data_IF_188239554120
#
_entry.id   IF_188239554120
#
_cell.length_a   1.000
_cell.length_b   1.000
_cell.length_c   1.000
_cell.angle_alpha   90.00
_cell.angle_beta   90.00
_cell.angle_gamma   90.00
#
_symmetry.space_group_name_H-M   'P 1'
#
loop_
_entity.id
_entity.type
_entity.pdbx_description
1 polymer ?
#
# COMPACT_ATOMS: atom_id res chain seq x y z
N UNK A 1 -7.92 -42.75 55.79
CA UNK A 1 -7.24 -43.83 56.81
C UNK A 1 -5.88 -43.68 56.59
N UNK A 2 -5.37 -42.90 57.72
CA UNK A 2 -4.16 -43.27 57.05
C UNK A 2 -3.69 -42.04 57.93
N UNK A 3 -3.63 -41.73 59.51
CA UNK A 3 -3.60 -41.18 60.61
C UNK A 3 -2.41 -40.99 61.33
N UNK A 4 -2.21 -39.78 61.58
CA UNK A 4 -1.50 -39.45 62.66
C UNK A 4 0.77 -39.53 62.46
N UNK A 5 1.39 -38.22 62.97
CA UNK A 5 1.03 -37.51 64.25
C UNK A 5 1.62 -35.99 63.68
N UNK A 6 1.58 -35.23 64.85
CA UNK A 6 1.99 -33.90 65.40
C UNK A 6 3.49 -33.64 65.69
N UNK A 7 4.52 -33.24 64.99
CA UNK A 7 5.59 -33.13 66.31
C UNK A 7 5.42 -31.43 66.48
N UNK A 8 5.14 -31.37 67.63
CA UNK A 8 6.04 -29.86 68.37
C UNK A 8 7.62 -29.39 68.20
N UNK A 9 8.10 -27.70 67.70
CA UNK A 9 8.90 -27.26 67.43
C UNK A 9 9.12 -26.35 68.40
N UNK A 10 8.84 -26.22 69.50
CA UNK A 10 9.00 -25.06 70.19
C UNK A 10 10.46 -24.31 70.63
N UNK A 11 11.25 -23.80 69.93
CA UNK A 11 12.61 -23.11 70.27
C UNK A 11 12.40 -21.53 69.89
N UNK A 12 12.06 -20.68 71.23
CA UNK A 12 13.32 -20.12 71.71
C UNK A 12 13.49 -18.43 71.02
N UNK A 13 12.47 -17.33 71.76
CA UNK A 13 12.89 -16.13 71.02
C UNK A 13 14.06 -15.98 71.49
N UNK A 14 15.00 -15.31 70.69
CA UNK A 14 16.10 -14.30 70.93
C UNK A 14 16.30 -12.93 70.40
N UNK A 15 16.23 -12.36 71.37
CA UNK A 15 16.47 -10.50 71.41
C UNK A 15 17.34 -10.23 71.17
N UNK A 16 17.32 -9.64 69.84
CA UNK A 16 18.61 -9.10 69.22
C UNK A 16 17.64 -7.41 68.73
N UNK A 17 17.96 -6.47 70.15
CA UNK A 17 18.01 -5.24 69.61
C UNK A 17 19.58 -4.70 69.18
N UNK A 18 19.22 -5.09 67.39
CA UNK A 18 20.62 -3.69 66.77
C UNK A 18 19.27 -3.07 65.86
N UNK A 19 20.06 -1.48 65.44
CA UNK A 19 19.73 -0.80 64.64
C UNK A 19 18.90 -1.19 64.10
N UNK A 20 17.38 -1.31 63.97
CA UNK A 20 16.63 -1.08 62.60
C UNK A 20 16.36 0.48 61.76
N UNK A 21 17.70 0.29 61.14
CA UNK A 21 17.79 1.09 60.29
C UNK A 21 16.97 1.14 59.03
N UNK A 22 15.85 2.43 58.89
CA UNK A 22 14.71 1.79 58.50
C UNK A 22 15.03 1.39 56.82
N UNK A 23 14.87 0.65 56.21
CA UNK A 23 14.98 0.06 54.86
C UNK A 23 14.60 1.00 54.34
N UNK A 24 14.68 2.26 53.58
CA UNK A 24 14.58 3.25 51.97
C UNK A 24 14.43 2.41 51.21
N UNK A 25 12.41 2.83 51.32
CA UNK A 25 12.00 2.13 50.06
C UNK A 25 12.55 2.17 49.18
N UNK A 26 12.85 1.04 47.66
CA UNK A 26 13.88 1.08 46.75
C UNK A 26 12.42 2.31 46.07
N UNK A 27 13.52 3.18 45.36
CA UNK A 27 12.95 4.54 45.31
C UNK A 27 11.72 3.80 43.62
N UNK A 28 10.48 4.60 43.96
CA UNK A 28 9.68 3.69 42.76
C UNK A 28 9.73 4.09 41.51
N UNK A 29 10.22 2.66 41.25
CA UNK A 29 10.98 2.62 40.03
C UNK A 29 9.42 3.24 38.47
N UNK A 30 9.12 4.16 38.47
CA UNK A 30 8.46 4.16 37.32
C UNK A 30 8.25 3.28 35.74
N UNK A 31 7.15 3.03 36.46
CA UNK A 31 6.80 1.70 35.03
C UNK A 31 7.14 2.70 33.86
N UNK A 32 7.89 1.53 32.67
CA UNK A 32 8.77 1.98 32.07
C UNK A 32 7.41 2.47 30.54
N UNK A 33 7.30 3.78 30.39
CA UNK A 33 6.21 3.97 28.93
C UNK A 33 5.55 2.84 28.48
N UNK A 34 4.56 2.73 28.19
CA UNK A 34 3.71 1.46 27.80
C UNK A 34 3.87 1.96 25.91
N UNK A 35 4.12 1.26 25.38
CA UNK A 35 4.26 1.14 23.55
C UNK A 35 2.57 1.01 23.45
N UNK A 36 2.28 2.55 22.47
CA UNK A 36 0.90 2.02 22.28
C UNK A 36 1.30 1.61 20.89
N UNK A 37 0.69 0.02 20.68
CA UNK A 37 0.43 -0.36 19.03
C UNK A 37 -0.70 0.22 18.38
N UNK A 38 -0.81 0.98 17.59
CA UNK A 38 -2.03 1.19 16.57
C UNK A 38 -2.24 0.12 14.97
N UNK A 39 -2.47 -0.89 15.09
CA UNK A 39 -3.16 -2.11 14.48
C UNK A 39 -4.61 -1.49 13.80
N UNK A 40 -4.71 -1.57 12.67
CA UNK A 40 -5.89 -1.53 12.14
C UNK A 40 -6.18 -3.00 10.99
N UNK A 41 -7.32 -3.30 10.96
CA UNK A 41 -7.31 -4.24 9.58
C UNK A 41 -7.36 -3.65 8.28
N UNK A 42 -6.99 -4.71 7.28
CA UNK A 42 -7.43 -4.23 6.15
C UNK A 42 -8.61 -4.56 5.39
N UNK A 43 -9.51 -3.57 4.95
CA UNK A 43 -11.25 -4.44 3.91
C UNK A 43 -10.66 -5.59 2.85
N UNK A 44 -9.87 -5.48 2.15
CA UNK A 44 -8.88 -6.05 1.35
C UNK A 44 -8.96 -7.45 1.72
N UNK A 45 -8.68 -7.86 2.91
CA UNK A 45 -7.93 -9.31 3.38
C UNK A 45 -8.63 -9.95 4.68
N UNK A 46 -9.58 -10.85 5.04
CA UNK A 46 -10.12 -11.37 6.07
C UNK A 46 -11.07 -10.35 6.46
N UNK A 47 -11.95 -11.08 7.72
CA UNK A 47 -12.51 -10.27 8.14
C UNK A 47 -12.14 -8.99 8.91
N UNK A 48 -13.14 -8.21 8.71
CA UNK A 48 -13.07 -6.93 9.38
C UNK A 48 -13.07 -6.82 10.79
N UNK A 49 -12.17 -7.54 11.56
CA UNK A 49 -12.07 -7.65 13.09
C UNK A 49 -10.81 -6.73 13.56
N UNK A 50 -10.95 -6.43 15.21
CA UNK A 50 -9.32 -5.74 16.01
C UNK A 50 -8.33 -7.20 16.28
N UNK A 51 -7.27 -6.70 16.17
CA UNK A 51 -6.41 -7.76 16.53
C UNK A 51 -6.83 -8.33 18.06
N UNK A 52 -6.18 -9.04 18.39
CA UNK A 52 -6.76 -10.05 19.46
C UNK A 52 -5.56 -9.28 20.61
N UNK A 53 -5.94 -9.47 21.73
CA UNK A 53 -5.00 -8.75 22.85
C UNK A 53 -3.65 -9.19 23.05
N UNK A 54 -3.50 -10.86 22.95
CA UNK A 54 -2.48 -11.95 22.99
C UNK A 54 -1.43 -11.35 21.95
N UNK A 55 -1.93 -10.99 20.70
CA UNK A 55 -1.24 -10.60 19.37
C UNK A 55 -0.84 -8.83 19.57
N UNK A 56 -1.25 -7.83 20.20
CA UNK A 56 -1.33 -7.25 20.67
C UNK A 56 -0.35 -6.99 21.72
N UNK A 57 0.08 -8.35 22.58
CA UNK A 57 0.71 -8.46 24.06
C UNK A 57 2.60 -8.72 22.87
N UNK A 58 2.33 -9.69 22.57
CA UNK A 58 3.75 -9.66 21.59
C UNK A 58 4.04 -8.61 20.93
N UNK A 59 3.21 -7.76 20.17
CA UNK A 59 3.74 -6.65 19.65
C UNK A 59 4.55 -5.68 20.14
N UNK A 60 3.77 -5.47 21.58
CA UNK A 60 4.17 -4.36 22.43
C UNK A 60 5.62 -4.95 23.62
N UNK A 61 5.75 -6.47 23.24
CA UNK A 61 7.10 -6.93 24.00
C UNK A 61 8.25 -6.76 22.83
N UNK A 62 7.95 -7.14 21.94
CA UNK A 62 8.90 -6.85 20.65
C UNK A 62 9.56 -5.01 20.29
N UNK A 63 8.43 -4.56 20.44
CA UNK A 63 8.65 -3.21 20.12
C UNK A 63 9.34 -2.36 21.62
N UNK A 64 9.33 -3.05 22.60
CA UNK A 64 10.26 -2.86 23.79
C UNK A 64 11.10 -2.92 23.68
N UNK A 65 11.45 -4.00 23.20
CA UNK A 65 12.85 -4.59 23.19
C UNK A 65 13.71 -3.64 21.56
N UNK A 66 12.90 -4.10 20.57
CA UNK A 66 13.22 -3.23 19.30
C UNK A 66 12.75 -2.01 18.98
N UNK A 67 12.92 -1.10 19.23
CA UNK A 67 12.14 0.27 19.43
C UNK A 67 11.57 0.96 18.38
N UNK A 68 12.94 0.53 17.08
CA UNK A 68 13.27 1.23 15.73
C UNK A 68 12.94 0.40 14.72
N UNK A 69 12.72 -1.21 14.99
CA UNK A 69 12.83 -1.96 13.86
C UNK A 69 11.52 -2.63 13.76
N UNK A 70 11.38 -2.85 12.30
CA UNK A 70 9.80 -3.51 11.84
C UNK A 70 9.91 -5.22 12.55
N UNK A 71 9.04 -5.94 13.32
CA UNK A 71 9.32 -7.11 13.50
C UNK A 71 9.16 -8.31 12.37
N UNK A 72 10.33 -9.52 12.69
CA UNK A 72 10.89 -9.98 11.53
C UNK A 72 9.33 -10.50 10.53
N UNK A 73 8.79 -10.46 10.91
CA UNK A 73 7.45 -11.45 10.01
C UNK A 73 6.38 -10.27 9.85
N UNK A 74 7.44 -9.06 9.59
CA UNK A 74 6.50 -8.03 9.17
C UNK A 74 6.50 -8.49 7.63
N UNK A 75 4.97 -8.04 6.63
CA UNK A 75 4.52 -8.20 5.20
C UNK A 75 5.19 -7.47 4.62
N UNK A 76 5.76 -7.16 2.86
CA UNK A 76 5.39 -6.13 2.41
C UNK A 76 4.30 -5.85 1.87
N UNK A 77 4.86 -4.42 1.20
CA UNK A 77 3.17 -3.78 0.32
C UNK A 77 2.92 -5.06 -0.92
N UNK A 78 1.96 -5.34 -0.52
CA UNK A 78 1.30 -7.06 -1.47
C UNK A 78 0.04 -6.42 -2.45
N UNK A 79 0.25 -6.58 -3.75
CA UNK A 79 0.24 -5.84 -4.99
C UNK A 79 -0.45 -7.09 -5.81
N UNK A 80 -1.17 -8.63 -5.22
CA UNK A 80 -1.54 -9.44 -6.01
C UNK A 80 -3.02 -9.31 -6.83
N UNK A 81 -2.24 -9.47 -8.54
CA UNK A 81 -3.71 -9.58 -8.54
C UNK A 81 -5.02 -10.81 -8.68
N UNK A 82 -4.37 -11.72 -8.33
CA UNK A 82 -4.44 -13.26 -8.34
C UNK A 82 -5.75 -13.71 -6.97
N UNK A 83 -6.66 -14.40 -7.22
CA UNK A 83 -7.22 -14.84 -6.27
C UNK A 83 -6.77 -16.14 -4.92
N UNK A 84 -7.04 -16.03 -4.04
CA UNK A 84 -6.40 -16.97 -3.03
C UNK A 84 -6.93 -17.60 -1.97
N UNK A 85 -6.57 -18.20 -1.36
CA UNK A 85 -7.18 -19.14 -0.29
C UNK A 85 -6.05 -19.63 0.35
N UNK A 86 -6.28 -19.89 1.77
CA UNK A 86 -5.63 -20.44 2.37
C UNK A 86 -5.84 -21.57 3.21
N UNK A 87 -5.34 -22.99 3.45
CA UNK A 87 -5.64 -24.02 3.65
C UNK A 87 -4.29 -24.48 4.51
N UNK A 88 -4.94 -25.12 6.03
CA UNK A 88 -3.93 -25.90 6.60
C UNK A 88 -3.60 -27.00 6.28
N UNK A 89 -2.77 -27.81 7.21
CA UNK A 89 -1.78 -29.24 6.69
C UNK A 89 -3.25 -30.37 6.93
N UNK A 90 -4.69 -30.18 7.16
CA UNK A 90 -5.39 -31.16 6.74
C UNK A 90 -6.58 -30.66 5.84
N UNK A 91 -6.05 -29.60 5.07
CA UNK A 91 -6.99 -29.11 4.06
C UNK A 91 -8.17 -28.39 4.61
N UNK A 92 -8.43 -28.13 5.52
CA UNK A 92 -9.29 -26.76 5.97
C UNK A 92 -9.08 -25.64 5.87
N UNK A 93 -10.09 -25.29 5.30
CA UNK A 93 -9.81 -23.69 4.87
C UNK A 93 -9.87 -22.88 5.72
N UNK A 94 -9.02 -21.50 6.33
CA UNK A 94 -8.46 -21.06 6.89
C UNK A 94 -8.74 -19.17 6.49
N UNK A 95 -8.70 -18.41 7.28
CA UNK A 95 -9.09 -16.86 7.07
C UNK A 95 -7.86 -16.42 7.44
N UNK A 96 -7.52 -15.40 6.70
CA UNK A 96 -6.29 -14.85 6.92
C UNK A 96 -6.26 -13.37 7.05
N UNK A 97 -6.16 -12.24 7.59
CA UNK A 97 -6.52 -10.76 7.61
C UNK A 97 -4.84 -9.99 7.34
N UNK A 98 -4.73 -8.82 6.60
CA UNK A 98 -3.58 -8.26 6.71
C UNK A 98 -4.26 -6.94 7.77
N UNK A 99 -3.34 -6.95 8.70
CA UNK A 99 -3.47 -5.69 9.22
C UNK A 99 -2.03 -4.58 8.91
N UNK A 100 -2.34 -3.12 8.85
CA UNK A 100 -1.54 -1.98 9.16
C UNK A 100 -1.31 -1.73 10.34
N UNK A 101 -0.17 -2.10 10.60
CA UNK A 101 0.18 -1.10 11.85
C UNK A 101 0.81 0.48 11.52
N UNK A 102 0.62 1.16 12.44
CA UNK A 102 0.85 2.92 12.27
C UNK A 102 1.86 3.13 13.09
N UNK A 103 1.66 2.84 14.48
CA UNK A 103 2.87 3.36 15.81
C UNK A 103 3.10 1.71 16.52
N UNK A 104 4.18 1.61 16.87
CA UNK A 104 5.42 2.84 16.91
C UNK A 104 5.74 3.17 15.21
N UNK A 105 5.85 2.46 14.56
CA UNK A 105 6.73 2.24 13.32
C UNK A 105 5.66 1.77 12.36
N UNK A 106 5.14 2.14 11.27
CA UNK A 106 4.28 1.86 10.01
C UNK A 106 5.10 0.31 9.36
N UNK A 107 3.88 -0.50 9.25
CA UNK A 107 4.71 -1.92 8.86
C UNK A 107 3.19 -2.63 8.37
N UNK A 108 3.26 -3.79 7.81
CA UNK A 108 2.06 -4.34 6.97
C UNK A 108 2.61 -5.98 8.23
N UNK A 109 1.59 -6.65 8.37
CA UNK A 109 1.62 -8.03 9.03
C UNK A 109 0.48 -9.22 8.71
N UNK A 110 0.75 -10.20 8.83
CA UNK A 110 -0.44 -10.56 8.57
C UNK A 110 -0.83 -11.66 9.48
N UNK A 111 -2.03 -12.07 9.96
CA UNK A 111 -3.00 -12.80 10.96
C UNK A 111 -3.61 -14.39 10.43
N UNK A 112 -3.48 -15.30 10.53
CA UNK A 112 -3.74 -16.61 10.80
C UNK A 112 -5.05 -17.22 11.82
N UNK A 113 -6.09 -16.77 11.02
CA UNK A 113 -6.94 -17.96 12.32
C UNK A 113 -7.22 -18.85 11.71
N UNK A 114 -7.50 -19.83 12.65
CA UNK A 114 -7.47 -21.34 12.77
C UNK A 114 -8.58 -22.13 13.14
N UNK A 115 -8.83 -23.25 13.09
CA UNK A 115 -10.18 -23.83 12.83
C UNK A 115 -10.96 -23.95 14.56
N UNK A 116 -9.63 -23.70 15.64
CA UNK A 116 -9.79 -23.40 16.94
C UNK A 116 -10.17 -22.35 17.06
N UNK A 117 -10.47 -21.59 16.46
CA UNK A 117 -10.33 -19.91 17.04
C UNK A 117 -8.90 -19.33 17.32
N UNK A 118 -7.94 -19.87 17.31
CA UNK A 118 -6.89 -19.42 17.52
C UNK A 118 -6.26 -18.68 16.51
N UNK A 119 -5.75 -17.10 17.24
CA UNK A 119 -5.05 -16.29 16.25
C UNK A 119 -3.54 -16.18 15.99
N UNK A 120 -3.25 -16.49 14.84
CA UNK A 120 -1.64 -16.64 14.54
C UNK A 120 -0.81 -15.31 13.84
N UNK A 121 0.50 -14.80 14.06
CA UNK A 121 1.73 -14.18 13.27
C UNK A 121 1.88 -15.05 12.47
N UNK A 122 1.90 -14.76 10.92
CA UNK A 122 2.49 -15.87 10.13
C UNK A 122 2.71 -14.56 8.89
N UNK A 123 4.23 -15.57 8.37
CA UNK A 123 5.10 -15.02 8.05
C UNK A 123 5.09 -15.52 6.32
N UNK A 124 5.45 -15.43 5.02
CA UNK A 124 5.57 -16.27 3.95
C UNK A 124 6.96 -16.57 4.02
N UNK A 125 6.99 -17.76 3.73
CA UNK A 125 8.62 -18.95 3.52
C UNK A 125 8.58 -19.35 2.22
N UNK A 126 9.70 -20.02 1.62
CA UNK A 126 10.02 -20.34 0.76
C UNK A 126 9.92 -19.34 -0.25
N UNK A 127 10.01 -19.77 -2.06
CA UNK A 127 9.72 -19.49 -3.14
C UNK A 127 8.46 -19.56 -3.53
N UNK A 128 7.44 -18.30 -4.42
CA UNK A 128 6.58 -19.05 -4.59
C UNK A 128 6.28 -19.76 -5.80
N UNK A 129 5.51 -21.15 -5.35
CA UNK A 129 5.51 -22.70 -5.81
C UNK A 129 4.40 -22.71 -6.92
N UNK A 130 4.13 -23.58 -7.66
CA UNK A 130 2.92 -23.80 -8.33
C UNK A 130 1.65 -24.59 -7.57
N UNK A 131 1.97 -24.64 -6.24
CA UNK A 131 1.62 -24.88 -5.28
C UNK A 131 1.02 -23.68 -4.46
N UNK A 132 1.50 -22.36 -4.73
CA UNK A 132 1.31 -21.41 -3.70
C UNK A 132 2.40 -20.58 -2.58
N UNK A 133 2.17 -20.16 -1.85
CA UNK A 133 3.00 -19.73 -0.83
C UNK A 133 3.05 -20.28 1.01
N UNK A 134 3.51 -21.13 1.58
CA UNK A 134 3.41 -21.12 2.70
C UNK A 134 3.75 -20.40 3.74
N UNK A 135 2.98 -20.71 4.80
CA UNK A 135 2.94 -19.55 5.84
C UNK A 135 3.45 -20.82 7.29
N UNK A 136 4.52 -19.94 7.69
CA UNK A 136 5.40 -20.27 9.19
C UNK A 136 4.86 -19.51 10.29
N UNK A 137 4.57 -19.63 11.13
CA UNK A 137 4.31 -19.11 12.56
C UNK A 137 4.76 -18.82 13.03
N UNK A 138 4.84 -16.85 13.84
CA UNK A 138 5.82 -16.42 14.75
C UNK A 138 5.44 -16.74 15.75
N UNK A 139 6.34 -16.89 16.59
CA UNK A 139 5.99 -17.64 17.99
C UNK A 139 6.45 -16.74 19.30
N UNK A 140 6.94 -15.49 19.15
CA UNK A 140 7.62 -14.59 19.47
C UNK A 140 8.98 -14.05 19.88
N UNK A 141 9.76 -12.95 20.46
CA UNK A 141 10.47 -12.68 20.15
C UNK A 141 11.94 -14.17 20.73
N UNK A 142 11.66 -14.37 21.58
CA UNK A 142 12.73 -15.32 22.12
C UNK A 142 12.50 -16.53 21.34
N UNK A 143 11.30 -17.42 21.43
CA UNK A 143 10.99 -18.53 20.09
C UNK A 143 11.28 -18.30 18.56
N UNK A 144 11.34 -17.60 18.23
CA UNK A 144 11.46 -16.85 16.50
C UNK A 144 9.74 -17.84 15.92
N UNK A 145 10.61 -18.61 15.03
CA UNK A 145 9.45 -19.51 14.41
C UNK A 145 9.08 -20.69 14.94
N UNK A 146 8.03 -21.26 14.08
CA UNK A 146 7.48 -22.92 14.75
C UNK A 146 8.69 -23.40 13.37
N UNK A 147 8.97 -24.62 13.77
CA UNK A 147 10.33 -25.37 12.95
C UNK A 147 9.10 -26.12 11.53
N UNK A 148 7.88 -25.87 11.23
CA UNK A 148 7.47 -26.15 9.87
C UNK A 148 6.57 -24.73 9.77
N UNK A 149 6.11 -25.08 8.25
CA UNK A 149 5.31 -24.61 7.71
C UNK A 149 3.79 -24.89 8.16
N UNK A 150 3.00 -24.28 8.74
CA UNK A 150 1.78 -24.49 9.24
C UNK A 150 0.17 -24.32 8.25
N UNK A 151 0.47 -23.04 7.15
CA UNK A 151 -0.44 -23.18 6.59
C UNK A 151 -0.10 -23.18 5.23
N UNK A 152 -0.71 -22.85 4.00
CA UNK A 152 -0.57 -22.59 2.14
C UNK A 152 -1.20 -21.64 1.63
N UNK A 153 -1.09 -20.62 1.56
CA UNK A 153 -1.90 -19.29 0.36
C UNK A 153 -1.88 -20.04 -1.08
N UNK A 154 -3.08 -21.14 -1.42
CA UNK A 154 -3.13 -21.50 -2.34
C UNK A 154 -3.53 -20.42 -3.76
N UNK A 155 -3.12 -19.64 -5.06
CA UNK A 155 -3.51 -18.98 -5.89
C UNK A 155 -4.34 -19.19 -7.10
N UNK A 156 -5.23 -19.11 -7.82
CA UNK A 156 -6.09 -19.22 -8.80
C UNK A 156 -6.57 -17.67 -10.02
N UNK A 157 -7.54 -18.49 -10.84
CA UNK A 157 -8.15 -16.75 -11.40
C UNK A 157 -9.30 -16.22 -11.05
N UNK A 158 -10.03 -17.45 -10.40
CA UNK A 158 -11.30 -17.51 -9.74
C UNK A 158 -11.31 -17.88 -7.79
N UNK A 159 -11.71 -17.70 -7.17
CA UNK A 159 -12.09 -17.99 -5.85
C UNK A 159 -12.50 -19.97 -5.59
N UNK A 160 -13.17 -20.24 -6.72
CA UNK A 160 -13.85 -21.83 -6.87
C UNK A 160 -12.73 -22.62 -7.29
N UNK A 161 -12.00 -22.09 -8.21
CA UNK A 161 -10.76 -22.95 -8.60
C UNK A 161 -9.92 -23.10 -7.84
N UNK A 162 -9.88 -22.55 -6.61
CA UNK A 162 -8.80 -22.99 -5.59
C UNK A 162 -9.02 -23.83 -4.46
N UNK A 163 -8.28 -24.82 -4.73
CA UNK A 163 -8.48 -26.40 -4.40
C UNK A 163 -7.44 -26.73 -3.35
N UNK A 164 -7.31 -27.22 -1.89
CA UNK A 164 -6.48 -28.00 -1.65
C UNK A 164 -6.29 -29.45 -2.51
N UNK A 165 -4.90 -30.01 -1.69
CA UNK A 165 -4.54 -30.85 -2.68
C UNK A 165 -3.51 -31.48 -1.69
N UNK A 166 -3.09 -32.83 -1.06
CA UNK A 166 -2.41 -32.84 0.10
C UNK A 166 -0.62 -32.94 -0.68
N UNK A 167 -0.80 -33.22 -1.52
CA UNK A 167 0.59 -33.61 -2.68
C UNK A 167 1.05 -31.93 -2.25
N UNK A 168 0.19 -30.67 -1.79
CA UNK A 168 1.47 -29.36 -1.79
C UNK A 168 1.97 -30.03 -0.45
N UNK A 169 2.13 -30.50 0.57
CA UNK A 169 3.02 -30.69 1.78
C UNK A 169 4.11 -31.34 1.76
N UNK A 170 4.17 -32.36 -0.05
CA UNK A 170 5.25 -32.76 0.10
C UNK A 170 6.26 -31.99 -0.79
N UNK A 171 6.09 -31.09 -1.15
CA UNK A 171 6.75 -29.85 -1.24
C UNK A 171 6.80 -28.62 -0.94
N UNK A 172 6.74 -28.75 0.01
CA UNK A 172 6.86 -27.57 1.84
C UNK A 172 8.19 -27.46 1.87
N UNK A 173 8.86 -26.07 1.78
CA UNK A 173 10.45 -25.74 1.84
C UNK A 173 10.82 -26.42 3.37
N UNK A 174 11.69 -26.84 3.00
CA UNK A 174 12.28 -27.47 4.58
C UNK A 174 13.06 -25.81 5.17
N UNK A 175 13.66 -24.92 4.32
CA UNK A 175 14.03 -23.59 4.62
C UNK A 175 12.80 -22.89 5.08
N UNK A 176 12.75 -22.73 6.32
CA UNK A 176 11.65 -21.93 6.74
C UNK A 176 11.68 -20.38 7.44
N UNK A 177 13.00 -19.87 6.61
CA UNK A 177 13.53 -18.33 6.80
C UNK A 177 12.41 -17.68 6.14
N UNK A 178 12.15 -16.70 6.44
CA UNK A 178 10.89 -16.05 6.00
C UNK A 178 11.47 -14.87 5.01
N UNK A 179 10.29 -14.40 3.94
CA UNK A 179 10.83 -14.10 2.99
C UNK A 179 10.79 -12.84 3.29
N UNK A 180 12.34 -12.00 3.93
CA UNK A 180 12.34 -10.21 4.27
C UNK A 180 12.40 -9.37 2.84
N UNK A 181 11.30 -9.09 2.91
CA UNK A 181 11.29 -7.95 2.01
C UNK A 181 12.03 -6.74 2.36
N UNK A 182 12.91 -6.00 1.65
CA UNK A 182 13.88 -5.10 1.89
C UNK A 182 13.06 -4.06 2.00
N UNK A 183 12.20 -3.78 3.43
CA UNK A 183 11.61 -2.44 3.47
C UNK A 183 12.74 -1.42 3.37
N UNK A 184 12.43 -0.44 2.85
CA UNK A 184 13.68 1.09 2.65
C UNK A 184 13.29 1.31 3.98
N UNK A 185 14.14 1.68 5.11
CA UNK A 185 14.60 2.11 5.94
C UNK A 185 14.29 3.45 5.86
N UNK A 186 12.75 4.26 6.22
CA UNK A 186 12.33 5.46 6.56
C UNK A 186 13.41 6.94 6.89
N UNK A 187 13.97 6.39 8.31
CA UNK A 187 15.71 6.79 8.15
C UNK A 187 16.13 6.34 7.17
N UNK A 188 17.42 7.11 6.89
CA UNK A 188 18.57 6.94 6.42
C UNK A 188 19.10 6.26 7.53
N UNK A 189 20.01 5.26 7.40
CA UNK A 189 21.12 4.87 8.58
C UNK A 189 21.98 6.44 8.34
N UNK A 190 22.09 7.39 9.09
CA UNK A 190 23.16 7.79 9.29
C UNK A 190 24.09 7.80 8.92
N UNK A 191 25.07 7.97 8.00
CA UNK A 191 26.33 7.19 7.77
C UNK A 191 27.42 7.67 9.00
N UNK A 192 27.18 7.62 10.28
CA UNK A 192 28.07 7.17 11.15
C UNK A 192 29.44 6.57 10.74
N UNK A 193 30.76 7.43 10.88
CA UNK A 193 31.87 7.43 10.06
C UNK A 193 32.46 6.10 10.73
N UNK A 194 32.54 4.81 9.22
CA UNK A 194 32.57 3.67 9.45
C UNK A 194 34.33 4.23 9.71
N UNK A 195 35.24 3.58 10.87
CA UNK A 195 36.75 4.03 11.27
C UNK A 195 37.63 3.63 9.81
N UNK A 196 38.18 4.43 9.23
CA UNK A 196 38.41 4.21 8.37
C UNK A 196 39.67 3.13 8.29
N UNK A 197 39.55 2.23 7.04
CA UNK A 197 40.73 1.16 7.48
C UNK A 197 42.40 1.78 7.77
N UNK A 198 43.01 1.95 8.64
CA UNK A 198 44.46 2.50 8.63
C UNK A 198 44.82 2.15 7.79
N UNK A 199 45.32 3.28 6.74
CA UNK A 199 46.25 2.84 5.46
C UNK A 199 47.34 2.59 5.86
N UNK A 200 47.94 1.23 6.15
CA UNK A 200 49.71 1.16 6.60
C UNK A 200 50.28 2.32 5.34
N UNK A 201 51.13 3.43 6.45
CA UNK A 201 52.15 3.50 5.45
C UNK A 201 53.09 3.54 4.40
N UNK A 202 52.65 2.88 3.43
CA UNK A 202 53.52 2.69 2.06
C UNK A 202 54.61 3.53 2.56
N UNK A 203 56.41 2.74 2.26
CA UNK A 203 57.24 3.74 2.28
C UNK A 203 57.24 4.52 1.08
N UNK A 204 57.57 5.90 1.09
CA UNK A 204 58.32 6.58 -0.06
C UNK A 204 59.39 5.74 -0.39
N UNK A 205 59.89 5.33 -2.40
CA UNK A 205 60.95 5.15 -2.35
C UNK A 205 61.22 5.77 -3.66
N UNK A 206 62.48 6.38 -4.10
CA UNK A 206 62.63 7.33 -4.99
C UNK A 206 62.72 6.52 -6.56
N UNK A 207 62.00 7.21 -7.57
CA UNK A 207 62.85 7.33 -8.65
C UNK A 207 62.22 9.06 -9.51
N UNK A 208 63.39 8.75 -10.54
CA UNK A 208 62.97 10.39 -11.09
C UNK A 208 62.94 9.91 -12.23
N UNK A 209 62.24 11.43 -12.67
CA UNK A 209 62.63 12.07 -13.97
C UNK A 209 62.56 11.68 -15.46
N UNK A 210 61.99 12.85 -16.26
CA UNK A 210 61.95 13.28 -17.68
C UNK A 210 60.87 12.60 -18.69
N UNK A 211 60.39 13.39 -19.31
CA UNK A 211 60.76 14.61 -19.98
C UNK A 211 59.29 15.15 -20.91
N UNK A 212 58.80 16.03 -20.79
CA UNK A 212 58.76 17.21 -22.20
C UNK A 212 56.94 16.07 -22.92
N UNK A 213 56.03 17.17 -23.28
CA UNK A 213 55.95 18.52 -24.62
C UNK A 213 54.23 19.06 -23.83
N UNK A 214 54.13 20.04 -24.31
CA UNK A 214 52.36 20.45 -24.35
C UNK A 214 52.08 20.61 -25.53
N UNK A 215 50.48 20.26 -25.94
CA UNK A 215 50.29 21.25 -27.01
C UNK A 215 48.64 21.41 -26.66
N UNK A 216 48.00 22.91 -27.06
CA UNK A 216 46.93 23.35 -26.95
C UNK A 216 45.92 22.73 -28.69
N UNK A 217 44.50 22.45 -28.06
CA UNK A 217 44.20 23.31 -29.41
C UNK A 217 42.75 23.47 -28.60
N UNK A 218 42.11 24.74 -28.91
CA UNK A 218 40.54 24.75 -29.24
C UNK A 218 39.47 24.59 -30.44
N UNK A 219 38.10 24.62 -30.03
CA UNK A 219 37.20 24.68 -31.18
C UNK A 219 37.04 22.75 -32.45
N UNK A 220 35.82 22.47 -32.07
CA UNK A 220 34.58 22.22 -32.85
C UNK A 220 33.72 21.70 -31.86
N UNK A 221 32.23 21.71 -32.37
CA UNK A 221 31.56 22.16 -33.87
C UNK A 221 30.98 21.30 -34.20
N UNK A 222 30.38 20.75 -33.90
CA UNK A 222 28.91 20.34 -35.36
C UNK A 222 27.87 19.83 -34.15
N UNK A 223 26.32 19.53 -34.09
CA UNK A 223 25.43 19.17 -35.05
C UNK A 223 25.49 18.12 -35.70
N UNK A 224 24.60 16.96 -35.66
CA UNK A 224 23.73 16.14 -35.88
C UNK A 224 22.73 16.01 -35.66
N UNK A 225 21.90 14.95 -36.59
CA UNK A 225 20.49 15.50 -36.28
C UNK A 225 19.23 14.33 -35.80
N UNK A 226 18.01 14.86 -35.55
CA UNK A 226 16.76 13.93 -35.51
C UNK A 226 16.91 13.55 -36.68
N UNK A 227 16.85 11.93 -36.60
CA UNK A 227 15.70 11.29 -37.76
C UNK A 227 14.88 9.88 -37.47
N UNK A 228 14.07 10.03 -38.29
CA UNK A 228 12.71 9.24 -38.02
C UNK A 228 13.04 7.94 -38.52
N UNK A 229 12.70 6.92 -37.56
CA UNK A 229 12.30 5.77 -38.97
C UNK A 229 10.90 4.65 -38.18
N UNK A 230 10.02 5.19 -38.26
CA UNK A 230 8.96 4.05 -38.59
C UNK A 230 9.06 2.73 -38.97
N UNK A 231 8.53 1.73 -38.59
CA UNK A 231 8.67 0.23 -39.47
C UNK A 231 7.58 -0.57 -39.21
N UNK A 232 6.34 -0.41 -39.82
CA UNK A 232 4.96 -1.52 -39.83
C UNK A 232 6.11 -2.41 -40.40
N UNK A 233 5.58 -3.70 -39.81
CA UNK A 233 5.66 -4.86 -41.22
C UNK A 233 3.93 -5.39 -40.86
N UNK A 234 3.25 -5.62 -41.81
CA UNK A 234 2.55 -6.51 -42.34
C UNK A 234 3.37 -7.67 -42.96
N UNK A 235 2.99 -9.01 -42.16
CA UNK A 235 2.73 -10.75 -42.99
C UNK A 235 1.40 -11.35 -43.48
N UNK A 236 1.38 -11.47 -44.51
CA UNK A 236 0.33 -11.93 -45.21
C UNK A 236 0.37 -13.66 -45.82
N UNK A 237 -0.13 -14.45 -45.11
CA UNK A 237 -0.54 -15.83 -46.18
C UNK A 237 -0.01 -16.12 -47.44
N UNK A 238 0.67 -17.61 -47.75
CA UNK A 238 -0.44 -18.63 -47.98
C UNK A 238 0.18 -20.09 -47.82
N UNK A 239 -0.55 -21.05 -47.56
CA UNK A 239 -0.92 -22.31 -48.32
C UNK A 239 0.06 -22.85 -49.18
N UNK A 240 0.15 -24.05 -50.06
CA UNK A 240 -1.01 -25.01 -49.02
C UNK A 240 -0.15 -26.44 -48.11
N UNK A 241 -0.41 -27.61 -47.67
CA UNK A 241 -1.72 -28.65 -47.99
C UNK A 241 -2.10 -29.63 -46.88
N UNK A 242 -2.27 -30.65 -46.50
CA UNK A 242 -3.44 -31.13 -47.09
C UNK A 242 -4.59 -31.66 -45.66
N UNK A 243 -5.70 -32.54 -46.38
CA UNK A 243 -6.66 -33.35 -45.85
C UNK A 243 -6.83 -34.96 -45.43
N UNK A 244 -7.49 -35.27 -45.65
CA UNK A 244 -8.79 -35.15 -44.16
C UNK A 244 -9.03 -36.05 -42.94
N UNK A 245 -9.91 -35.59 -42.35
CA UNK A 245 -11.36 -36.46 -42.75
C UNK A 245 -12.04 -36.12 -41.23
N UNK A 246 -13.37 -35.81 -41.98
CA UNK A 246 -14.73 -35.74 -40.67
C UNK A 246 -14.90 -35.29 -39.68
N UNK A 247 -16.07 -34.60 -38.73
CA UNK A 247 -17.03 -35.07 -39.03
C UNK A 247 -18.01 -33.37 -38.77
N UNK A 248 -19.06 -33.06 -39.14
CA UNK A 248 -19.92 -32.19 -39.10
C UNK A 248 -21.03 -31.99 -37.76
N UNK A 249 -21.76 -30.88 -37.75
CA UNK A 249 -22.93 -30.87 -36.92
C UNK A 249 -22.89 -29.40 -37.33
N UNK A 250 -24.03 -29.18 -37.83
CA UNK A 250 -24.41 -27.44 -37.77
C UNK A 250 -25.27 -27.07 -36.86
N UNK A 251 -25.74 -25.85 -36.23
CA UNK A 251 -26.46 -25.14 -35.81
C UNK A 251 -26.61 -23.36 -36.00
N UNK A 252 -27.15 -22.74 -36.92
CA UNK A 252 -27.43 -21.71 -36.82
C UNK A 252 -28.98 -20.74 -36.63
N UNK A 253 -28.49 -20.11 -36.09
CA UNK A 253 -30.66 -19.23 -36.31
C UNK A 253 -29.91 -17.71 -35.98
N UNK A 254 -30.32 -16.90 -36.85
CA UNK A 254 -30.81 -15.89 -37.53
C UNK A 254 -32.08 -14.71 -37.38
N UNK A 255 -31.82 -13.78 -36.72
CA UNK A 255 -33.03 -12.66 -35.95
C UNK A 255 -32.40 -11.44 -36.71
N UNK A 256 -32.22 -10.61 -37.63
CA UNK A 256 -33.61 -10.07 -38.16
C UNK A 256 -33.49 -8.01 -37.52
N UNK A 257 -33.80 -7.43 -38.31
CA UNK A 257 -33.52 -6.09 -38.14
C UNK A 257 -35.27 -5.74 -37.75
N UNK A 258 -35.15 -4.21 -36.90
CA UNK A 258 -36.30 -3.64 -36.84
C UNK A 258 -35.97 -1.88 -36.74
N UNK A 259 -35.52 -0.92 -38.29
CA UNK A 259 -35.77 -0.12 -37.70
C UNK A 259 -37.13 0.48 -37.52
N UNK A 260 -37.35 1.92 -37.07
CA UNK A 260 -38.45 2.52 -36.89
C UNK A 260 -37.82 4.02 -36.89
N UNK A 261 -37.83 4.85 -37.93
CA UNK A 261 -38.01 6.37 -38.03
C UNK A 261 -39.18 7.23 -38.11
N UNK A 262 -39.03 8.42 -38.04
CA UNK A 262 -40.45 9.25 -37.72
C UNK A 262 -40.96 9.35 -36.66
N UNK A 263 -41.07 11.40 -36.14
CA UNK A 263 -41.63 12.00 -36.44
C UNK A 263 -41.14 13.39 -36.64
N UNK A 264 -41.94 14.19 -37.31
CA UNK A 264 -41.72 16.01 -37.45
C UNK A 264 -42.73 16.77 -37.95
N UNK A 265 -42.29 18.37 -37.68
CA UNK A 265 -42.65 19.20 -38.17
C UNK A 265 -43.69 19.67 -36.91
N UNK A 266 -43.84 20.91 -36.59
CA UNK A 266 -43.82 21.79 -36.19
C UNK A 266 -43.91 23.16 -35.56
N UNK A 267 -43.82 23.85 -37.16
CA UNK A 267 -44.17 25.53 -37.30
C UNK A 267 -45.55 25.89 -36.75
N UNK A 268 -45.71 26.88 -35.94
CA UNK A 268 -46.31 28.11 -35.95
C UNK A 268 -46.28 29.42 -34.91
N UNK A 269 -46.52 30.36 -35.23
CA UNK A 269 -45.59 31.66 -35.40
C UNK A 269 -45.50 32.71 -34.32
N UNK A 270 -44.82 34.05 -34.90
CA UNK A 270 -44.81 34.84 -34.03
C UNK A 270 -46.33 35.85 -33.75
N UNK A 271 -46.26 36.22 -32.72
CA UNK A 271 -46.70 37.55 -32.65
C UNK A 271 -46.71 38.24 -31.07
N UNK A 272 -46.53 39.65 -30.91
CA UNK A 272 -46.62 40.23 -30.04
C UNK A 272 -46.21 40.50 -28.86
N UNK A 273 -45.58 42.02 -29.02
CA UNK A 273 -44.72 42.85 -27.99
C UNK A 273 -45.88 43.39 -27.93
N UNK A 274 -45.66 43.73 -26.44
CA UNK A 274 -46.46 44.90 -25.81
C UNK A 274 -45.35 45.33 -24.59
N UNK A 275 -44.75 46.74 -24.44
CA UNK A 275 -43.72 46.91 -23.04
C UNK A 275 -44.37 46.94 -22.01
N UNK A 276 -42.98 47.55 -21.17
CA UNK A 276 -42.98 48.13 -19.46
C UNK A 276 -44.21 47.85 -18.98
N UNK A 277 -43.18 47.18 -17.74
CA UNK A 277 -43.13 48.00 -16.29
C UNK A 277 -42.13 47.24 -15.48
N UNK A 278 -41.12 47.87 -15.22
CA UNK A 278 -39.94 47.91 -14.29
C UNK A 278 -40.58 47.53 -12.51
N UNK A 279 -40.75 46.32 -12.31
CA UNK A 279 -40.15 46.01 -10.93
C UNK A 279 -39.32 45.15 -10.28
N UNK A 280 -38.22 46.15 -9.74
CA UNK A 280 -37.54 45.66 -9.05
C UNK A 280 -37.47 44.44 -8.31
N UNK A 281 -37.18 43.27 -8.64
CA UNK A 281 -36.92 42.07 -7.70
C UNK A 281 -36.00 42.29 -6.80
N UNK A 282 -35.64 41.91 -5.56
CA UNK A 282 -34.66 41.91 -4.84
C UNK A 282 -34.23 40.79 -4.99
N UNK A 283 -33.03 40.18 -5.57
CA UNK A 283 -32.28 39.24 -5.47
C UNK A 283 -32.08 38.90 -4.05
N UNK A 284 -33.20 37.68 -3.92
CA UNK A 284 -32.88 37.05 -2.81
C UNK A 284 -31.86 35.95 -3.06
N UNK A 285 -30.48 35.62 -2.01
CA UNK A 285 -29.92 34.80 -2.54
C UNK A 285 -30.17 33.76 -2.52
N UNK A 286 -30.38 33.06 -3.42
CA UNK A 286 -30.44 31.90 -4.01
C UNK A 286 -29.40 30.52 -2.84
N UNK A 287 -30.02 30.09 -2.28
CA UNK A 287 -29.69 29.46 -1.02
C UNK A 287 -28.31 28.27 -1.68
N UNK A 288 -27.19 28.06 -1.77
CA UNK A 288 -26.84 27.10 -2.52
C UNK A 288 -26.81 25.65 -2.54
N UNK A 289 -27.82 25.24 -3.32
CA UNK A 289 -28.23 23.81 -2.79
C UNK A 289 -26.59 22.78 -2.70
N UNK A 290 -26.41 22.25 -1.65
CA UNK A 290 -25.46 22.03 -1.24
C UNK A 290 -25.08 21.09 -2.21
N UNK A 291 -24.05 21.09 -2.98
CA UNK A 291 -23.22 20.53 -4.07
C UNK A 291 -22.87 19.21 -4.21
N UNK A 292 -22.93 18.47 -5.04
CA UNK A 292 -22.12 17.22 -5.41
C UNK A 292 -20.68 17.65 -5.89
N UNK A 293 -19.97 18.27 -5.03
CA UNK A 293 -18.46 18.94 -5.37
C UNK A 293 -17.61 18.02 -5.14
N UNK A 294 -16.76 18.13 -5.75
CA UNK A 294 -14.98 17.85 -5.72
C UNK A 294 -14.54 18.91 -5.35
N UNK A 295 -13.71 18.70 -3.76
CA UNK A 295 -12.99 18.99 -3.41
C UNK A 295 -11.01 18.17 -2.97
N UNK A 296 -9.94 19.21 -4.30
CA UNK A 296 -8.80 18.95 -4.40
C UNK A 296 -8.29 19.32 -3.48
N UNK A 297 -7.65 18.03 -2.26
CA UNK A 297 -6.96 18.58 -0.96
C UNK A 297 -5.36 18.85 -1.66
N UNK A 298 -4.65 19.48 -1.57
CA UNK A 298 -2.80 19.44 -1.89
C UNK A 298 -2.37 19.51 -1.08
N UNK A 299 -1.45 18.78 -0.77
CA UNK A 299 -0.64 18.32 0.05
C UNK A 299 1.57 17.75 0.27
N UNK A 300 1.82 18.47 1.00
CA UNK A 300 3.41 18.22 0.92
C UNK A 300 3.41 17.10 2.10
N UNK A 301 4.39 16.10 1.65
CA UNK A 301 4.83 15.05 2.97
C UNK A 301 6.30 15.67 3.54
N UNK A 302 7.03 17.07 3.11
CA UNK A 302 7.86 17.62 3.53
C UNK A 302 7.37 18.80 4.59
N UNK A 303 6.44 19.02 4.48
CA UNK A 303 5.86 20.56 5.62
C UNK A 303 4.20 20.20 5.30
N UNK A 304 3.56 20.80 6.72
CA UNK A 304 2.20 20.45 7.12
C UNK A 304 1.41 21.88 6.38
N UNK A 305 2.15 22.15 4.98
CA UNK A 305 1.40 22.76 4.14
C UNK A 305 0.32 22.03 3.31
N UNK A 306 -1.20 22.42 3.46
CA UNK A 306 -2.11 21.83 2.83
C UNK A 306 -2.86 22.97 1.48
N UNK A 307 -3.65 22.73 0.98
CA UNK A 307 -4.55 23.52 0.09
C UNK A 307 -5.67 22.94 -0.62
N UNK A 308 -6.91 23.52 0.12
CA UNK A 308 -8.23 22.81 -0.77
C UNK A 308 -8.81 23.88 -1.63
N UNK A 309 -9.24 22.96 -2.82
CA UNK A 309 -10.25 24.12 -3.35
C UNK A 309 -10.62 22.87 -4.72
N UNK A 310 -11.73 23.39 -5.17
CA UNK A 310 -12.85 22.94 -5.99
C UNK A 310 -12.56 23.38 -8.00
N UNK A 311 -13.10 22.77 -8.55
CA UNK A 311 -12.41 23.27 -10.24
C UNK A 311 -13.80 22.76 -11.03
N UNK A 312 -13.96 24.55 -11.50
CA UNK A 312 -15.30 24.21 -11.74
C UNK A 312 -15.41 24.80 -13.20
N UNK A 313 -14.42 24.60 -14.21
CA UNK A 313 -14.00 25.35 -15.70
C UNK A 313 -14.51 24.48 -16.38
N UNK A 314 -14.19 24.83 -17.80
CA UNK A 314 -14.48 24.17 -18.79
C UNK A 314 -13.00 23.05 -19.48
N UNK A 315 -12.32 23.32 -18.74
CA UNK A 315 -10.78 23.05 -18.86
C UNK A 315 -10.34 22.08 -17.30
N UNK A 316 -10.70 21.54 -16.66
CA UNK A 316 -10.47 20.92 -15.28
C UNK A 316 -9.56 20.38 -15.40
N UNK A 317 -8.42 19.56 -15.95
CA UNK A 317 -6.55 19.26 -16.04
C UNK A 317 -6.56 20.46 -15.69
N UNK A 318 -6.15 21.56 -16.78
CA UNK A 318 -5.89 22.73 -16.99
C UNK A 318 -5.74 23.53 -15.93
N UNK A 319 -6.61 23.69 -15.08
CA UNK A 319 -6.57 24.63 -13.59
C UNK A 319 -6.00 23.89 -12.59
N UNK A 320 -6.88 22.18 -12.18
CA UNK A 320 -6.27 21.35 -11.18
C UNK A 320 -4.34 21.57 -11.64
N UNK A 321 -4.04 21.41 -12.73
CA UNK A 321 -2.92 21.33 -12.77
C UNK A 321 -1.66 22.71 -12.31
N UNK A 322 -2.66 24.14 -13.20
CA UNK A 322 -2.00 25.55 -12.61
C UNK A 322 -2.02 25.44 -11.17
N UNK A 323 -2.97 25.16 -10.84
CA UNK A 323 -3.46 25.20 -9.15
C UNK A 323 -2.38 24.59 -8.18
N UNK A 324 -1.75 23.63 -8.76
CA UNK A 324 -0.98 22.62 -8.56
C UNK A 324 0.42 23.40 -8.23
N UNK A 325 0.74 23.42 -9.52
CA UNK A 325 2.02 24.00 -9.40
C UNK A 325 2.40 25.51 -8.60
N UNK A 326 1.06 26.14 -9.16
CA UNK A 326 1.48 27.35 -8.15
C UNK A 326 1.63 27.12 -6.62
N UNK A 327 1.04 25.85 -6.01
CA UNK A 327 1.19 25.55 -4.55
C UNK A 327 2.81 24.90 -4.52
N UNK A 328 3.04 23.87 -5.25
CA UNK A 328 4.05 23.24 -5.02
C UNK A 328 5.60 24.19 -5.13
N UNK A 329 5.28 25.26 -6.15
CA UNK A 329 6.46 25.62 -6.58
C UNK A 329 6.51 26.73 -5.34
N UNK A 330 6.05 27.03 -4.71
CA UNK A 330 5.91 28.35 -3.13
C UNK A 330 6.78 27.19 -2.48
N UNK A 331 6.75 25.43 -2.17
CA UNK A 331 7.66 24.89 -1.23
C UNK A 331 9.19 24.44 -1.88
N UNK A 332 8.95 24.43 -3.39
CA UNK A 332 10.04 23.98 -4.29
C UNK A 332 9.83 24.54 -5.32
N UNK A 333 10.88 25.84 -5.78
CA UNK A 333 10.81 26.47 -6.48
C UNK A 333 10.88 25.52 -7.95
N UNK A 334 11.81 24.29 -7.60
CA UNK A 334 12.32 23.27 -8.73
C UNK A 334 11.64 22.45 -9.31
N UNK A 335 9.85 22.41 -8.63
CA UNK A 335 8.94 21.38 -8.75
C UNK A 335 8.36 21.32 -10.19
N UNK A 336 8.59 20.24 -10.56
CA UNK A 336 8.33 20.24 -11.80
C UNK A 336 6.66 19.45 -12.00
N UNK A 337 5.64 19.91 -11.77
CA UNK A 337 4.24 18.93 -11.63
C UNK A 337 3.80 19.01 -12.88
N UNK A 338 4.37 17.51 -13.67
CA UNK A 338 3.57 17.04 -14.41
C UNK A 338 2.73 15.84 -14.69
N UNK A 339 2.81 15.13 -13.29
CA UNK A 339 2.18 13.86 -12.92
C UNK A 339 1.43 13.93 -11.67
N UNK A 340 0.66 14.36 -11.34
CA UNK A 340 -0.38 14.12 -9.84
C UNK A 340 -1.26 13.04 -9.46
N UNK A 341 -0.37 12.41 -8.33
CA UNK A 341 -0.79 11.62 -7.25
C UNK A 341 -1.81 11.80 -6.66
N UNK A 342 -3.24 11.31 -7.16
CA UNK A 342 -4.65 11.34 -6.36
C UNK A 342 -4.95 10.21 -5.30
N UNK A 343 -5.27 10.48 -4.79
CA UNK A 343 -5.66 9.76 -3.32
C UNK A 343 -6.97 10.13 -2.53
N UNK A 344 -8.20 8.96 -2.67
CA UNK A 344 -9.45 9.09 -2.13
C UNK A 344 -9.31 8.58 -1.15
N UNK A 345 -9.14 9.41 -0.01
CA UNK A 345 -9.20 9.00 1.15
C UNK A 345 -10.02 7.62 2.27
N UNK A 346 -11.28 7.12 1.22
CA UNK A 346 -12.03 6.25 1.59
C UNK A 346 -11.93 4.93 0.81
N UNK A 347 -11.08 5.27 -0.03
CA UNK A 347 -10.43 3.85 -0.85
C UNK A 347 -8.92 3.43 -0.49
N UNK A 348 -8.71 2.69 -0.57
CA UNK A 348 -7.16 2.31 -0.85
C UNK A 348 -6.34 2.64 -2.11
N UNK A 349 -7.36 3.20 -3.14
CA UNK A 349 -6.94 3.84 -4.51
C UNK A 349 -6.12 4.71 -4.26
N UNK A 350 -5.29 4.57 -5.08
CA UNK A 350 -5.27 5.94 -6.35
C UNK A 350 -4.19 5.80 -7.18
N UNK A 351 -4.71 7.00 -7.98
CA UNK A 351 -4.67 7.29 -9.75
C UNK A 351 -3.85 8.40 -9.67
N UNK A 352 -3.11 8.32 -10.99
CA UNK A 352 -2.40 8.88 -11.53
C UNK A 352 -3.13 9.85 -12.40
N UNK A 353 -2.76 11.28 -12.82
CA UNK A 353 -3.30 12.31 -13.42
C UNK A 353 -2.17 13.10 -14.44
N UNK A 354 -2.06 12.80 -15.77
CA UNK A 354 -1.25 13.85 -16.26
C UNK A 354 -1.47 14.75 -16.65
N UNK A 355 -0.35 16.48 -17.32
CA UNK A 355 -0.66 17.55 -17.78
C UNK A 355 -0.70 16.64 -18.49
N UNK A 356 -1.87 18.05 -19.12
CA UNK A 356 -2.60 18.38 -20.69
C UNK A 356 -3.67 16.88 -21.16
N UNK A 357 -3.79 16.07 -19.97
CA UNK A 357 -5.04 15.33 -20.14
C UNK A 357 -6.16 15.68 -19.39
N UNK A 358 -6.58 16.92 -19.94
CA UNK A 358 -8.12 17.41 -19.34
C UNK A 358 -9.25 15.92 -19.68
N UNK A 359 -8.98 14.79 -20.13
CA UNK A 359 -9.85 14.46 -20.69
C UNK A 359 -10.27 13.40 -19.44
N UNK A 360 -8.73 12.72 -19.18
CA UNK A 360 -8.83 11.98 -17.85
C UNK A 360 -8.89 12.43 -16.83
N UNK A 361 -8.67 13.79 -16.54
CA UNK A 361 -9.07 14.48 -15.44
C UNK A 361 -10.86 14.66 -14.95
N UNK A 362 -11.34 15.08 -16.60
CA UNK A 362 -12.58 15.17 -16.66
C UNK A 362 -13.44 13.88 -16.30
N UNK A 363 -12.53 12.29 -16.84
CA UNK A 363 -13.51 11.32 -16.16
C UNK A 363 -13.82 11.22 -14.82
N UNK A 364 -12.36 11.17 -14.08
CA UNK A 364 -12.25 11.27 -12.88
C UNK A 364 -13.12 12.15 -11.83
N UNK A 365 -13.09 13.22 -12.55
CA UNK A 365 -14.52 14.24 -11.75
C UNK A 365 -15.46 13.60 -11.93
N UNK A 366 -15.83 13.44 -13.34
CA UNK A 366 -17.39 12.58 -13.01
C UNK A 366 -17.04 11.48 -12.31
N UNK A 367 -16.57 10.41 -12.12
CA UNK A 367 -16.47 9.06 -11.51
C UNK A 367 -16.95 9.66 -9.79
N UNK A 368 -15.97 10.62 -9.32
CA UNK A 368 -15.68 11.23 -8.00
C UNK A 368 -17.62 11.52 -7.94
N UNK A 369 -18.30 12.68 -9.05
CA UNK A 369 -18.91 12.88 -8.53
C UNK A 369 -20.17 11.79 -8.36
N UNK A 370 -20.19 10.81 -9.22
CA UNK A 370 -21.40 9.99 -9.38
C UNK A 370 -21.08 8.61 -7.91
N UNK A 371 -19.79 8.64 -7.12
CA UNK A 371 -19.79 8.32 -6.00
C UNK A 371 -20.17 9.30 -4.91
N UNK A 372 -19.87 10.53 -4.83
CA UNK A 372 -21.06 10.99 -4.04
C UNK A 372 -22.44 11.14 -4.15
N UNK A 373 -22.72 10.63 -5.70
CA UNK A 373 -24.43 10.18 -5.92
C UNK A 373 -24.83 9.53 -4.59
N UNK A 374 -24.48 8.79 -4.01
CA UNK A 374 -24.61 7.08 -3.45
C UNK A 374 -24.40 8.01 -2.05
N UNK A 375 -23.42 8.66 -1.48
CA UNK A 375 -22.89 8.85 0.27
C UNK A 375 -23.98 9.98 0.51
N UNK A 376 -24.19 11.14 -1.01
CA UNK A 376 -24.73 12.78 -0.80
C UNK A 376 -23.49 13.52 0.15
N UNK A 377 -22.16 12.78 0.30
CA UNK A 377 -20.87 13.96 0.53
C UNK A 377 -20.21 14.58 -0.06
N UNK A 378 -19.65 15.76 0.37
CA UNK A 378 -18.22 16.04 -0.90
C UNK A 378 -17.01 14.89 -0.94
N UNK A 379 -17.05 14.66 -2.08
CA UNK A 379 -15.73 14.16 -2.17
C UNK A 379 -14.41 14.99 -2.18
N UNK A 380 -13.79 14.41 -0.86
CA UNK A 380 -12.50 15.10 -0.81
C UNK A 380 -11.49 14.05 -1.69
N UNK A 381 -10.64 14.59 -2.35
CA UNK A 381 -9.25 13.97 -2.89
C UNK A 381 -8.26 14.55 -2.57
N UNK A 382 -7.31 13.72 -1.67
CA UNK A 382 -5.98 13.94 -1.62
C UNK A 382 -5.07 13.90 -2.69
N UNK A 383 -4.10 15.00 -2.87
CA UNK A 383 -3.43 15.29 -4.28
C UNK A 383 -1.72 15.62 -3.99
N UNK A 384 -0.95 15.02 -4.46
CA UNK A 384 0.63 14.81 -4.28
C UNK A 384 1.29 15.07 -5.96
N UNK A 385 2.06 15.81 -6.05
CA UNK A 385 2.92 15.85 -7.37
C UNK A 385 3.64 14.87 -7.02
N UNK A 386 4.10 14.06 -8.41
CA UNK A 386 5.49 12.56 -8.23
C UNK A 386 6.31 13.69 -8.86
N UNK A 387 8.03 13.36 -8.21
CA UNK A 387 8.87 13.76 -7.95
C UNK A 387 9.65 12.88 -9.41
#
# INVERSE_FOLDING_TARGET
>A
MGDSPEILGLRQLSNNDEDRKIPLSPPATNPPPSISILARPDPLFGPDRPLGPHLTNLLAEWHQKHRFEVPPFASGKYNCKSKWKVFDRNGAELQLSRFTVSRPLPYYMMVLYTTDGSEKFVACVGKQSKYGTYLVEWLGTEQGYAAESCAVRVFGPQPEDIKFSPEIWQNAPADITPIRHKLKSPFPQSDLPQPTPQRRPQRLSDRAQNNFTPVNNFRAVNNYPTNNHQTNNHTVNNHPATAPVSNDTDSSSSYESSDTESSAGGDIPFSGVPATKKRKVDEEPSIPMKGREVVFKLVCDNSDATRAFTVNKTCPGKELFAKARQFYRLLSPKAEVNILACRIPSKSEQRYLYDGDDGEVSYFIREMKNLTHISGDTALIEVKYVV
#
